data_IF_786466100546
#
_entry.id   IF_786466100546
#
_cell.length_a   1.000
_cell.length_b   1.000
_cell.length_c   1.000
_cell.angle_alpha   90.00
_cell.angle_beta   90.00
_cell.angle_gamma   90.00
#
_symmetry.space_group_name_H-M   'P 1'
#
loop_
_entity.id
_entity.type
_entity.pdbx_description
1 polymer ?
#
# COMPACT_ATOMS: atom_id res chain seq x y z
N UNK A 1 -45.92 -28.75 -66.15
CA UNK A 1 -45.84 -28.43 -67.94
C UNK A 1 -44.59 -28.21 -67.88
N UNK A 2 -43.72 -29.64 -68.36
CA UNK A 2 -42.20 -29.95 -68.76
C UNK A 2 -41.09 -29.63 -67.44
N UNK A 3 -40.49 -30.66 -66.72
CA UNK A 3 -39.61 -31.57 -67.10
C UNK A 3 -38.15 -31.62 -67.68
N UNK A 4 -37.18 -32.09 -67.17
CA UNK A 4 -35.98 -32.89 -67.17
C UNK A 4 -34.49 -31.79 -68.02
N UNK A 5 -33.65 -32.39 -67.41
CA UNK A 5 -32.34 -32.26 -67.71
C UNK A 5 -31.23 -32.20 -66.37
N UNK A 6 -30.83 -33.66 -65.63
CA UNK A 6 -30.01 -34.32 -65.42
C UNK A 6 -28.77 -34.68 -66.23
N UNK A 7 -28.04 -34.70 -64.96
CA UNK A 7 -26.09 -35.71 -65.32
C UNK A 7 -25.21 -34.98 -65.65
N UNK A 8 -24.01 -34.61 -64.99
CA UNK A 8 -23.18 -35.74 -65.01
C UNK A 8 -22.46 -36.07 -63.68
N UNK A 9 -22.15 -37.28 -63.31
CA UNK A 9 -21.29 -38.04 -62.03
C UNK A 9 -20.23 -38.20 -62.31
N UNK A 10 -19.13 -38.25 -61.60
CA UNK A 10 -17.52 -39.14 -61.24
C UNK A 10 -16.98 -38.54 -59.68
N UNK A 11 -17.81 -39.76 -58.71
CA UNK A 11 -17.21 -40.91 -57.82
C UNK A 11 -15.46 -40.43 -57.65
N UNK A 12 -15.77 -39.94 -55.98
CA UNK A 12 -15.45 -41.47 -55.19
C UNK A 12 -14.19 -41.69 -54.73
N UNK A 13 -13.48 -41.64 -53.74
CA UNK A 13 -12.39 -42.36 -52.92
C UNK A 13 -12.71 -41.95 -51.57
N UNK A 14 -13.31 -42.95 -50.69
CA UNK A 14 -13.23 -42.71 -49.69
C UNK A 14 -11.69 -43.21 -48.83
N UNK A 15 -11.73 -42.92 -47.66
CA UNK A 15 -10.72 -43.32 -46.49
C UNK A 15 -11.28 -42.74 -45.29
N UNK A 16 -11.78 -43.52 -44.37
CA UNK A 16 -11.76 -43.13 -42.95
C UNK A 16 -10.84 -43.07 -42.35
N UNK A 17 -10.44 -41.95 -41.32
CA UNK A 17 -9.84 -42.25 -40.32
C UNK A 17 -10.37 -42.00 -39.05
N UNK A 18 -11.21 -42.52 -38.50
CA UNK A 18 -11.67 -42.33 -37.38
C UNK A 18 -11.04 -41.71 -36.35
N UNK A 19 -10.66 -40.64 -35.40
CA UNK A 19 -10.42 -40.18 -34.40
C UNK A 19 -11.17 -38.46 -34.35
N UNK A 20 -12.23 -38.57 -33.47
CA UNK A 20 -12.66 -37.88 -33.22
C UNK A 20 -12.40 -38.37 -31.49
N UNK A 21 -12.00 -38.18 -30.15
CA UNK A 21 -11.94 -37.52 -29.34
C UNK A 21 -11.78 -35.95 -29.58
N UNK A 22 -12.95 -35.18 -29.42
CA UNK A 22 -13.11 -34.46 -27.81
C UNK A 22 -12.00 -33.52 -27.25
N UNK A 23 -12.38 -32.29 -27.54
CA UNK A 23 -11.48 -31.30 -26.60
C UNK A 23 -9.99 -31.93 -25.85
N UNK A 24 -9.58 -31.49 -26.61
CA UNK A 24 -8.20 -31.06 -25.94
C UNK A 24 -7.02 -30.13 -27.18
N UNK A 25 -7.52 -29.13 -26.93
CA UNK A 25 -6.35 -27.99 -26.22
C UNK A 25 -6.85 -26.37 -25.63
N UNK A 26 -8.24 -26.32 -25.92
CA UNK A 26 -8.74 -25.20 -25.80
C UNK A 26 -9.13 -24.60 -24.36
N UNK A 27 -8.88 -25.22 -23.69
CA UNK A 27 -9.09 -25.33 -21.77
C UNK A 27 -7.38 -26.15 -21.43
N UNK A 28 -6.58 -24.77 -21.35
CA UNK A 28 -5.32 -24.15 -21.32
C UNK A 28 -6.47 -23.76 -19.94
N UNK A 29 -7.22 -24.70 -19.01
CA UNK A 29 -7.44 -23.81 -17.40
C UNK A 29 -6.92 -22.71 -17.37
N UNK A 30 -7.57 -21.77 -17.53
CA UNK A 30 -7.68 -20.17 -16.97
C UNK A 30 -7.31 -20.40 -15.72
N UNK A 31 -5.78 -20.53 -14.57
CA UNK A 31 -6.04 -20.64 -13.18
C UNK A 31 -6.65 -19.40 -12.54
N UNK A 32 -7.48 -19.78 -12.14
CA UNK A 32 -9.11 -19.02 -11.32
C UNK A 32 -7.94 -17.96 -10.79
N UNK A 33 -8.42 -16.72 -11.53
CA UNK A 33 -7.89 -15.60 -10.84
C UNK A 33 -7.37 -15.82 -9.10
N UNK A 34 -6.31 -15.34 -8.91
CA UNK A 34 -6.31 -15.71 -7.01
C UNK A 34 -7.22 -14.28 -6.67
N UNK A 35 -7.78 -14.65 -5.50
CA UNK A 35 -8.16 -13.49 -4.88
C UNK A 35 -8.06 -12.94 -3.43
N UNK A 36 -7.51 -12.24 -3.61
CA UNK A 36 -6.45 -11.55 -1.94
C UNK A 36 -7.41 -11.15 -1.52
N UNK A 37 -6.67 -11.53 0.15
CA UNK A 37 -7.61 -11.51 1.24
C UNK A 37 -6.59 -10.00 1.88
N UNK A 38 -7.62 -9.11 2.36
CA UNK A 38 -7.13 -8.12 3.51
C UNK A 38 -6.68 -7.89 4.52
N UNK A 39 -5.09 -7.59 4.51
CA UNK A 39 -4.11 -8.27 6.20
C UNK A 39 -3.34 -9.60 5.27
N UNK A 40 -3.90 -10.55 4.52
CA UNK A 40 -3.19 -11.58 4.21
C UNK A 40 -1.64 -11.36 4.44
N UNK A 41 -1.42 -10.37 4.01
CA UNK A 41 0.53 -10.20 3.78
C UNK A 41 1.03 -10.66 4.95
N UNK A 42 0.65 -9.95 5.91
CA UNK A 42 1.37 -10.41 7.46
C UNK A 42 0.30 -10.48 8.49
N UNK A 43 -0.78 -11.82 8.03
CA UNK A 43 -1.24 -12.71 8.90
C UNK A 43 -2.54 -12.09 9.88
N UNK A 44 -3.05 -12.71 10.59
CA UNK A 44 -3.46 -11.72 11.85
C UNK A 44 -2.98 -12.73 12.95
N UNK A 45 -3.96 -12.04 14.18
CA UNK A 45 -3.43 -12.43 15.30
C UNK A 45 -2.18 -12.75 15.70
N UNK A 46 -1.57 -13.20 16.26
CA UNK A 46 -0.17 -13.70 17.03
C UNK A 46 1.11 -13.59 15.82
N UNK A 47 0.36 -13.57 14.41
CA UNK A 47 1.28 -13.48 13.22
C UNK A 47 1.77 -12.23 13.36
N UNK A 48 0.81 -11.22 13.05
CA UNK A 48 0.74 -9.69 12.91
C UNK A 48 1.85 -9.29 14.02
N UNK A 49 1.18 -9.75 15.32
CA UNK A 49 1.90 -8.92 16.65
C UNK A 49 3.81 -9.77 16.42
N UNK A 50 4.39 -10.68 16.14
CA UNK A 50 5.46 -11.02 16.11
C UNK A 50 5.76 -10.19 14.67
N UNK A 51 5.52 -9.84 13.86
CA UNK A 51 5.86 -9.44 12.64
C UNK A 51 5.72 -7.74 12.96
N UNK A 52 4.59 -7.16 13.61
CA UNK A 52 5.00 -5.65 14.74
C UNK A 52 6.22 -5.34 15.71
N UNK A 53 6.13 -6.53 16.35
CA UNK A 53 7.46 -6.87 17.57
C UNK A 53 8.98 -6.70 16.70
N UNK A 54 8.99 -6.72 15.81
CA UNK A 54 10.52 -7.06 14.57
C UNK A 54 10.33 -5.61 14.24
N UNK A 55 9.40 -4.98 13.91
CA UNK A 55 8.97 -3.60 13.33
C UNK A 55 8.79 -2.78 13.89
N UNK A 56 9.44 -1.77 15.33
CA UNK A 56 8.88 -1.15 16.08
C UNK A 56 8.30 0.12 15.54
N UNK A 57 9.47 0.89 14.02
CA UNK A 57 9.11 1.85 13.73
C UNK A 57 7.87 1.80 12.56
N UNK A 58 7.16 0.50 12.14
CA UNK A 58 6.03 0.83 11.49
C UNK A 58 4.70 0.29 11.88
N UNK A 59 3.56 1.24 11.95
CA UNK A 59 2.26 1.72 12.56
C UNK A 59 1.54 0.88 11.20
N UNK A 60 0.33 0.08 11.22
CA UNK A 60 -0.33 -0.21 10.36
C UNK A 60 -2.37 0.04 11.15
N UNK A 61 -2.84 0.57 10.29
CA UNK A 61 -4.20 0.62 10.66
C UNK A 61 -4.97 -0.54 10.95
N UNK A 62 -5.91 -0.67 12.07
CA UNK A 62 -6.51 -1.62 12.31
C UNK A 62 -7.29 -2.51 11.12
N UNK A 63 -6.63 -3.67 10.71
CA UNK A 63 -6.86 -3.95 9.44
C UNK A 63 -8.09 -5.03 10.21
N UNK A 64 -8.70 -5.02 10.95
CA UNK A 64 -10.45 -5.45 11.39
C UNK A 64 -11.48 -3.92 11.61
N UNK A 65 -10.80 -2.97 10.73
CA UNK A 65 -11.87 -2.15 10.93
C UNK A 65 -12.84 -1.90 9.67
N UNK A 66 -14.11 -2.20 10.04
CA UNK A 66 -15.31 -2.24 8.92
C UNK A 66 -14.51 -0.69 8.05
N UNK A 67 -14.40 0.24 8.46
CA UNK A 67 -14.07 1.56 7.65
C UNK A 67 -13.15 1.61 6.58
N UNK A 68 -12.27 0.71 7.39
CA UNK A 68 -10.55 0.78 6.33
C UNK A 68 -11.31 -0.20 5.69
N UNK A 69 -11.49 -1.21 5.87
CA UNK A 69 -12.04 -2.18 4.52
C UNK A 69 -12.53 -1.68 3.27
N UNK A 70 -14.02 -1.06 3.95
CA UNK A 70 -14.75 -0.22 3.33
C UNK A 70 -14.05 0.49 1.88
N UNK A 71 -13.18 1.98 2.80
CA UNK A 71 -12.29 2.42 1.71
C UNK A 71 -11.17 1.82 0.87
N UNK A 72 -10.74 0.45 1.49
CA UNK A 72 -9.66 0.16 0.59
C UNK A 72 -9.93 -0.73 -0.49
N UNK A 73 -11.54 -1.39 -0.30
CA UNK A 73 -12.13 -1.85 -1.23
C UNK A 73 -12.38 -1.19 -2.25
N UNK A 74 -13.13 -0.32 -2.17
CA UNK A 74 -13.80 1.13 -3.22
C UNK A 74 -12.47 1.75 -3.78
N UNK A 75 -10.84 1.72 -3.58
CA UNK A 75 -10.04 2.33 -4.01
C UNK A 75 -9.21 1.37 -4.67
N UNK A 76 -9.34 0.24 -4.65
CA UNK A 76 -8.90 -1.21 -4.66
C UNK A 76 -9.91 -1.15 -6.24
N UNK A 77 -11.19 -1.28 -6.27
CA UNK A 77 -11.78 -1.34 -7.30
C UNK A 77 -11.47 -0.41 -8.38
N UNK A 78 -11.32 -1.37 -9.70
CA UNK A 78 -11.16 -1.04 -10.97
C UNK A 78 -12.15 0.34 -11.65
N UNK A 79 -13.16 0.06 -11.20
CA UNK A 79 -14.03 1.26 -12.07
C UNK A 79 -14.07 2.38 -10.93
N UNK A 80 -13.02 2.44 -9.65
CA UNK A 80 -12.99 3.42 -8.82
C UNK A 80 -12.42 4.77 -9.57
N UNK A 81 -12.28 5.92 -10.46
CA UNK A 81 -11.67 6.63 -10.43
C UNK A 81 -12.01 8.17 -10.57
N UNK A 82 -11.48 9.11 -10.77
CA UNK A 82 -11.77 10.77 -10.72
C UNK A 82 -11.72 10.91 -9.22
N UNK A 83 -13.20 11.90 -9.55
CA UNK A 83 -13.90 12.25 -8.14
C UNK A 83 -14.69 11.40 -7.11
N UNK A 84 -14.82 10.00 -7.51
CA UNK A 84 -15.19 8.81 -6.80
C UNK A 84 -13.62 8.25 -6.15
N UNK A 85 -12.92 8.37 -6.76
CA UNK A 85 -11.35 7.57 -6.06
C UNK A 85 -10.72 8.49 -4.94
N UNK A 86 -10.77 9.91 -5.91
CA UNK A 86 -10.11 11.25 -5.23
C UNK A 86 -11.28 10.78 -3.47
N UNK A 87 -12.37 10.67 -3.42
CA UNK A 87 -13.25 10.67 -2.01
C UNK A 87 -12.74 9.54 -1.22
N UNK A 88 -13.12 8.54 -2.31
CA UNK A 88 -12.24 7.32 -0.95
C UNK A 88 -11.06 7.56 -0.31
N UNK A 89 -9.87 7.34 -1.31
CA UNK A 89 -8.66 7.80 -1.14
C UNK A 89 -8.51 9.20 0.03
N UNK A 90 -9.12 10.32 -0.37
CA UNK A 90 -8.55 11.07 0.55
C UNK A 90 -9.45 10.20 2.09
N UNK A 91 -10.56 9.87 2.27
CA UNK A 91 -10.88 9.35 3.11
C UNK A 91 -9.94 8.28 3.96
N UNK A 92 -9.66 7.49 3.20
CA UNK A 92 -8.53 6.52 3.98
C UNK A 92 -7.00 7.29 4.40
N UNK A 93 -6.61 8.14 3.47
CA UNK A 93 -5.22 8.86 3.75
C UNK A 93 -5.96 9.68 5.11
N UNK A 94 -6.65 10.16 5.26
CA UNK A 94 -7.17 10.98 6.79
C UNK A 94 -6.87 9.79 7.79
N UNK A 95 -7.20 9.06 7.84
CA UNK A 95 -7.38 7.90 8.76
C UNK A 95 -6.50 7.57 9.08
N UNK A 96 -5.16 7.46 8.24
CA UNK A 96 -3.71 6.93 8.44
C UNK A 96 -2.96 8.50 8.78
N UNK A 97 -3.31 9.32 8.63
CA UNK A 97 -2.76 10.66 9.27
C UNK A 97 -3.30 10.69 10.51
N UNK A 98 -4.26 10.70 10.66
CA UNK A 98 -4.81 10.75 12.27
C UNK A 98 -4.39 9.79 13.31
N UNK A 99 -4.29 8.06 12.64
CA UNK A 99 -3.22 6.96 13.16
C UNK A 99 -1.78 7.79 13.40
N UNK A 100 -1.04 8.66 12.38
CA UNK A 100 -0.17 9.14 12.62
C UNK A 100 0.72 9.95 13.25
N UNK A 101 -0.28 10.87 13.69
CA UNK A 101 -1.06 11.93 14.66
C UNK A 101 -0.78 11.25 15.93
N UNK A 102 -1.17 10.25 16.39
CA UNK A 102 -1.43 9.93 17.56
C UNK A 102 0.19 9.06 18.44
N UNK A 103 0.97 8.47 17.26
CA UNK A 103 2.38 8.89 17.29
C UNK A 103 3.41 9.98 17.68
N UNK A 104 2.66 10.57 17.76
CA UNK A 104 3.37 11.95 18.32
C UNK A 104 3.59 12.65 19.57
N UNK A 105 5.16 13.01 20.10
CA UNK A 105 4.54 13.25 21.47
C UNK A 105 3.51 13.71 22.15
N UNK A 106 2.96 13.42 22.98
CA UNK A 106 1.65 13.80 23.62
C UNK A 106 1.41 13.61 25.17
N UNK A 107 0.84 14.35 25.54
CA UNK A 107 0.58 14.52 27.59
C UNK A 107 -0.80 14.14 27.38
N UNK A 108 -1.21 12.96 27.94
CA UNK A 108 -1.94 11.99 27.99
C UNK A 108 -2.84 12.05 29.49
N UNK A 109 -1.89 13.18 30.46
CA UNK A 109 -2.77 13.26 31.93
C UNK A 109 -2.89 15.32 31.52
N UNK A 110 -3.11 15.80 30.53
CA UNK A 110 -3.73 16.83 30.41
C UNK A 110 -4.70 17.13 30.84
N UNK A 111 -5.38 18.24 31.60
CA UNK A 111 -6.85 18.31 32.35
C UNK A 111 -6.84 20.47 31.74
N UNK A 112 -8.13 19.80 30.83
CA UNK A 112 -8.55 21.24 30.18
C UNK A 112 -10.14 21.21 31.33
N UNK A 113 -10.05 22.78 31.43
CA UNK A 113 -11.24 23.60 31.78
C UNK A 113 -12.53 23.60 30.99
N UNK A 114 -13.84 22.89 30.99
CA UNK A 114 -14.75 23.12 30.14
C UNK A 114 -15.08 24.57 29.87
N UNK A 115 -16.21 25.44 29.26
CA UNK A 115 -16.80 26.45 29.22
C UNK A 115 -17.45 26.37 30.06
N UNK A 116 -17.56 24.99 31.17
CA UNK A 116 -19.03 25.19 32.34
C UNK A 116 -18.53 25.56 33.56
N UNK A 117 -16.66 25.76 33.34
CA UNK A 117 -16.09 25.44 34.65
C UNK A 117 -15.56 23.86 34.94
N UNK A 118 -16.05 23.01 34.61
CA UNK A 118 -15.58 21.33 34.95
C UNK A 118 -14.16 21.33 34.36
N UNK A 119 -13.31 20.64 35.24
CA UNK A 119 -12.35 19.66 34.91
C UNK A 119 -12.27 18.42 34.41
N UNK A 120 -11.81 17.98 33.04
CA UNK A 120 -11.88 16.93 32.58
C UNK A 120 -10.43 16.34 31.91
N UNK A 121 -10.10 15.16 32.74
CA UNK A 121 -8.98 14.87 31.84
C UNK A 121 -9.09 14.38 30.18
N UNK A 122 -7.72 14.43 29.67
CA UNK A 122 -7.75 14.30 28.06
C UNK A 122 -6.46 14.25 27.48
N UNK A 123 -5.99 13.95 26.22
CA UNK A 123 -4.63 13.82 25.70
C UNK A 123 -4.47 14.85 24.81
N UNK A 124 -3.40 15.84 25.13
CA UNK A 124 -2.69 17.13 23.90
C UNK A 124 -1.15 16.55 23.53
N UNK A 125 -0.85 17.26 22.39
CA UNK A 125 0.57 17.28 22.18
C UNK A 125 1.18 17.80 23.14
N UNK A 126 2.41 17.31 23.45
CA UNK A 126 3.33 18.42 24.21
C UNK A 126 3.64 19.89 23.37
N UNK A 127 4.11 21.01 24.13
CA UNK A 127 4.07 22.23 24.05
C UNK A 127 5.10 22.69 22.98
N UNK A 128 6.12 21.88 22.74
CA UNK A 128 6.71 22.02 21.84
C UNK A 128 6.62 21.01 20.78
N UNK A 129 5.84 20.36 20.19
CA UNK A 129 5.35 19.61 18.88
C UNK A 129 5.39 20.75 18.22
N UNK A 130 5.75 20.85 16.80
CA UNK A 130 5.35 21.30 15.45
C UNK A 130 5.72 20.22 14.67
N UNK A 131 4.09 20.51 13.77
CA UNK A 131 3.55 19.53 12.85
C UNK A 131 4.12 20.41 11.78
N UNK A 132 5.02 19.15 10.49
CA UNK A 132 5.52 20.07 9.37
C UNK A 132 4.33 18.81 7.88
N UNK A 133 3.99 19.04 7.37
CA UNK A 133 3.18 18.00 6.07
C UNK A 133 3.66 18.18 4.64
N UNK A 134 4.33 17.19 4.19
CA UNK A 134 4.78 17.31 2.80
C UNK A 134 3.97 16.71 1.90
N UNK A 135 3.79 16.57 1.03
CA UNK A 135 3.05 16.03 -0.18
C UNK A 135 3.82 15.60 -1.40
N UNK A 136 4.27 14.26 -1.81
CA UNK A 136 4.90 13.82 -2.64
C UNK A 136 3.95 13.21 -3.86
N UNK A 137 4.57 13.95 -4.80
CA UNK A 137 4.00 13.15 -6.42
C UNK A 137 4.41 13.66 -7.53
N UNK A 138 4.72 12.69 -8.41
CA UNK A 138 4.74 12.63 -9.88
C UNK A 138 4.20 13.84 -10.63
N UNK A 139 3.10 13.94 -10.66
CA UNK A 139 2.13 15.20 -11.09
C UNK A 139 1.56 15.79 -10.19
N UNK A 140 1.84 17.22 -10.95
CA UNK A 140 1.12 18.67 -10.08
C UNK A 140 -0.22 18.88 -9.44
N UNK A 141 -1.31 18.10 -10.27
CA UNK A 141 -2.25 18.36 -9.56
C UNK A 141 -2.63 17.34 -8.72
N UNK A 142 -1.94 16.23 -8.90
CA UNK A 142 -1.92 14.72 -7.58
C UNK A 142 -1.18 15.53 -6.37
N UNK A 143 -0.67 16.21 -6.53
CA UNK A 143 0.05 16.74 -5.67
C UNK A 143 -0.80 17.69 -4.64
N UNK A 144 -1.20 18.57 -5.22
CA UNK A 144 -2.22 19.74 -5.00
C UNK A 144 -3.40 18.81 -4.14
N UNK A 145 -3.77 18.15 -4.64
CA UNK A 145 -5.07 17.21 -3.80
C UNK A 145 -4.48 16.35 -2.71
N UNK A 146 -2.90 15.90 -2.41
CA UNK A 146 -2.52 15.26 -1.22
C UNK A 146 -2.24 16.57 -0.65
N UNK A 147 -1.79 17.85 -1.27
CA UNK A 147 -1.38 19.00 0.15
C UNK A 147 -2.90 19.72 0.73
N UNK A 148 -4.17 19.35 0.23
CA UNK A 148 -5.25 19.40 0.49
C UNK A 148 -5.69 18.69 1.55
N UNK A 149 -5.48 17.33 1.33
CA UNK A 149 -5.52 16.18 2.67
C UNK A 149 -4.74 16.75 3.63
N UNK A 150 -3.35 17.34 3.46
CA UNK A 150 -2.89 17.41 4.34
C UNK A 150 -3.15 18.87 5.56
N UNK A 151 -3.79 19.58 5.15
CA UNK A 151 -4.35 21.17 5.06
C UNK A 151 -5.47 20.72 6.06
N UNK A 152 -6.32 19.68 5.66
CA UNK A 152 -7.13 19.46 6.26
C UNK A 152 -7.41 18.33 7.34
N UNK A 153 -6.54 17.75 7.43
CA UNK A 153 -5.92 17.01 8.85
C UNK A 153 -4.98 17.05 9.68
N UNK A 154 -4.01 18.09 9.15
CA UNK A 154 -2.92 18.05 10.75
C UNK A 154 -3.50 19.35 11.06
N UNK A 155 -2.86 19.15 12.50
CA UNK A 155 -3.40 20.85 13.19
C UNK A 155 -3.55 21.98 12.79
N UNK A 156 -4.24 23.40 12.99
CA UNK A 156 -3.98 24.20 12.32
C UNK A 156 -3.10 25.33 12.18
N UNK A 157 -1.83 25.27 12.89
CA UNK A 157 -0.80 26.07 13.18
C UNK A 157 0.64 25.00 12.37
N UNK A 158 0.17 23.82 11.36
CA UNK A 158 1.38 22.93 11.10
C UNK A 158 1.98 23.96 9.34
N UNK A 159 2.98 23.53 9.57
CA UNK A 159 3.67 23.84 7.84
C UNK A 159 3.54 23.15 6.99
N UNK A 160 3.77 23.54 6.10
CA UNK A 160 3.48 22.48 4.68
C UNK A 160 4.23 22.57 3.48
N UNK A 161 5.05 21.47 2.83
CA UNK A 161 5.83 21.37 1.72
C UNK A 161 5.05 20.54 0.73
N UNK A 162 5.89 20.86 -0.46
CA UNK A 162 5.34 20.18 -1.34
C UNK A 162 6.97 19.28 -2.36
N UNK A 163 6.74 18.12 -2.16
CA UNK A 163 8.33 17.69 -3.30
C UNK A 163 7.34 17.14 -4.72
N UNK A 164 7.88 17.58 -5.98
CA UNK A 164 7.50 16.58 -7.21
C UNK A 164 8.86 15.73 -7.65
N UNK A 165 8.55 14.72 -7.59
CA UNK A 165 9.75 13.35 -8.35
C UNK A 165 9.38 13.09 -9.71
N UNK A 166 9.89 12.56 -10.33
CA UNK A 166 10.50 12.05 -10.89
C UNK A 166 10.91 10.32 -10.82
N UNK A 167 9.98 9.49 -11.40
CA UNK A 167 9.69 8.42 -11.48
C UNK A 167 11.65 7.78 -12.33
N UNK A 168 12.07 6.73 -11.80
CA UNK A 168 13.41 6.20 -12.73
C UNK A 168 13.09 4.52 -13.21
N UNK A 169 13.66 4.60 -14.63
CA UNK A 169 14.05 2.74 -14.69
C UNK A 169 13.89 2.03 -13.81
N UNK A 170 14.03 1.86 -12.20
CA UNK A 170 14.41 1.15 -11.10
C UNK A 170 13.38 1.39 -10.09
N UNK A 171 12.29 1.85 -10.29
CA UNK A 171 10.84 2.25 -9.04
C UNK A 171 12.19 2.92 -8.58
N UNK A 172 12.46 3.96 -8.56
CA UNK A 172 12.94 4.73 -7.76
C UNK A 172 12.71 6.18 -8.04
N UNK A 173 12.99 7.30 -7.42
CA UNK A 173 12.48 8.48 -7.32
C UNK A 173 13.21 9.48 -7.85
N UNK A 174 13.76 10.72 -8.71
CA UNK A 174 14.65 11.85 -8.18
C UNK A 174 13.32 13.20 -8.12
N UNK A 175 14.30 14.14 -7.33
CA UNK A 175 13.16 14.98 -6.75
C UNK A 175 13.50 16.43 -8.08
N UNK A 176 12.35 16.53 -8.49
CA UNK A 176 12.49 17.67 -10.06
C UNK A 176 11.71 18.74 -9.17
N UNK A 177 11.53 18.58 -7.87
CA UNK A 177 11.22 20.10 -7.76
C UNK A 177 10.70 19.90 -5.80
N UNK A 178 11.27 20.44 -5.05
CA UNK A 178 11.04 20.66 -3.65
C UNK A 178 10.81 22.08 -3.45
N UNK A 179 9.46 22.47 -2.76
CA UNK A 179 9.44 23.97 -1.72
C UNK A 179 8.95 23.18 -0.21
N UNK A 180 10.26 23.47 0.96
CA UNK A 180 9.47 23.11 1.73
C UNK A 180 9.47 24.80 2.58
N UNK A 181 9.51 24.86 3.77
CA UNK A 181 9.27 25.83 4.74
C UNK A 181 10.45 26.08 5.04
N UNK A 182 10.96 27.35 5.17
CA UNK A 182 12.11 27.37 6.12
C UNK A 182 12.20 26.74 7.51
N UNK A 183 13.44 26.86 7.96
CA UNK A 183 13.73 26.33 9.51
C UNK A 183 12.50 24.58 9.79
N UNK A 184 13.10 23.93 9.28
CA UNK A 184 11.86 22.23 9.47
C UNK A 184 13.16 21.86 11.02
N UNK A 185 14.27 22.69 11.72
CA UNK A 185 14.21 22.20 13.16
C UNK A 185 13.07 21.94 13.95
N UNK A 186 13.37 20.94 14.83
CA UNK A 186 12.49 20.39 15.43
C UNK A 186 11.08 20.01 15.16
N UNK A 187 11.00 19.70 13.98
CA UNK A 187 9.64 19.53 13.33
C UNK A 187 9.41 18.47 13.07
N UNK A 188 8.24 18.28 13.85
CA UNK A 188 8.02 16.41 13.52
C UNK A 188 7.16 16.49 11.78
N UNK A 189 8.04 15.92 11.14
CA UNK A 189 7.63 15.90 9.43
C UNK A 189 6.77 14.33 9.21
N UNK A 190 5.81 15.05 8.34
CA UNK A 190 4.74 13.80 7.90
C UNK A 190 4.84 13.92 6.19
N UNK A 191 5.63 13.06 5.94
CA UNK A 191 5.47 12.75 4.28
C UNK A 191 4.41 12.05 3.77
N UNK A 192 3.60 12.72 3.15
CA UNK A 192 2.24 11.51 2.29
C UNK A 192 2.73 11.28 1.34
N UNK A 193 2.71 10.26 0.67
CA UNK A 193 2.99 9.22 -0.21
C UNK A 193 2.29 8.29 -0.24
N UNK A 194 1.12 8.47 -1.40
CA UNK A 194 -0.09 7.30 -1.50
C UNK A 194 0.60 5.97 -1.38
N UNK A 195 1.15 5.22 -1.84
CA UNK A 195 2.36 4.15 -2.13
C UNK A 195 3.75 3.94 -2.00
N UNK A 196 3.91 2.78 -1.16
CA UNK A 196 5.52 2.98 -1.03
C UNK A 196 5.99 1.28 -1.20
N UNK A 197 6.00 1.18 -2.81
CA UNK A 197 6.52 0.13 -3.40
C UNK A 197 8.17 -0.56 -3.06
N UNK A 198 8.88 0.78 -2.94
CA UNK A 198 10.67 0.48 -2.44
C UNK A 198 10.69 2.01 -1.96
N UNK A 199 11.94 1.50 -1.12
CA UNK A 199 12.84 2.47 -0.32
C UNK A 199 13.52 3.32 -1.35
N UNK A 200 13.68 3.33 -2.42
CA UNK A 200 14.15 4.42 -3.48
C UNK A 200 13.07 5.06 -3.86
N UNK A 201 11.66 5.06 -3.41
CA UNK A 201 10.98 6.33 -3.97
C UNK A 201 11.09 7.17 -2.58
N UNK A 202 11.69 7.18 -1.63
CA UNK A 202 11.35 8.11 -0.59
C UNK A 202 12.39 8.67 -0.08
N UNK A 203 13.79 7.92 -0.62
CA UNK A 203 15.37 7.97 0.10
C UNK A 203 15.67 9.53 -0.48
N UNK A 204 15.51 9.75 -1.07
CA UNK A 204 16.29 10.54 -1.46
C UNK A 204 15.43 12.25 -0.67
N UNK A 205 14.01 12.39 -0.79
CA UNK A 205 13.25 12.87 0.24
C UNK A 205 13.87 12.99 1.64
N UNK A 206 13.79 11.47 1.98
CA UNK A 206 14.33 11.78 3.65
C UNK A 206 15.66 12.33 3.93
N UNK A 207 17.08 12.09 3.27
CA UNK A 207 17.76 12.35 3.02
C UNK A 207 18.08 14.08 2.64
N UNK A 208 17.49 14.77 1.46
CA UNK A 208 17.08 16.35 1.45
C UNK A 208 16.65 16.69 2.95
N UNK A 209 15.72 16.03 3.82
CA UNK A 209 15.41 16.64 5.34
C UNK A 209 16.30 16.45 5.81
N UNK A 210 16.54 15.38 6.19
CA UNK A 210 18.23 15.46 7.27
C UNK A 210 19.30 16.41 6.99
N UNK A 211 19.66 16.59 5.35
CA UNK A 211 20.16 17.72 5.07
C UNK A 211 19.59 19.19 5.45
N UNK A 212 18.26 19.46 5.82
CA UNK A 212 18.05 20.69 6.17
C UNK A 212 17.76 20.96 7.53
N UNK A 213 18.40 19.79 8.25
CA UNK A 213 18.42 19.75 9.77
C UNK A 213 17.30 18.57 10.21
N UNK A 214 16.49 17.99 10.04
CA UNK A 214 15.22 17.19 10.42
C UNK A 214 16.20 15.69 11.22
N UNK A 215 15.72 15.56 12.13
CA UNK A 215 16.06 14.04 12.95
C UNK A 215 15.35 13.40 12.20
N UNK A 216 16.04 12.42 12.11
CA UNK A 216 15.60 10.82 11.29
C UNK A 216 13.96 10.44 12.36
N UNK A 217 14.32 10.74 13.40
CA UNK A 217 13.09 9.74 14.25
C UNK A 217 11.83 10.86 14.44
N UNK A 218 12.60 11.85 13.71
CA UNK A 218 10.93 13.52 13.55
C UNK A 218 10.31 13.26 12.39
N UNK A 219 10.83 12.10 11.44
CA UNK A 219 10.50 11.72 10.04
C UNK A 219 9.19 10.54 10.23
N UNK A 220 7.97 10.83 9.64
CA UNK A 220 7.13 10.12 9.72
C UNK A 220 6.66 9.87 7.96
N UNK A 221 6.87 8.55 7.13
CA UNK A 221 5.98 8.49 6.14
C UNK A 221 4.75 7.57 6.60
N UNK A 222 3.75 8.59 5.68
CA UNK A 222 2.22 8.37 5.61
C UNK A 222 1.44 7.73 4.53
N UNK A 223 1.28 6.44 4.46
CA UNK A 223 0.90 5.38 2.91
C UNK A 223 -0.29 5.01 3.02
N UNK A 224 -1.10 4.76 1.43
CA UNK A 224 -2.49 4.17 1.83
C UNK A 224 -1.68 2.32 1.59
N UNK A 225 -0.70 1.77 0.98
CA UNK A 225 -0.11 0.74 0.80
C UNK A 225 1.16 0.58 0.85
N UNK A 226 1.69 -0.58 1.16
CA UNK A 226 3.04 -1.23 1.15
C UNK A 226 3.07 -2.32 1.33
N UNK A 227 4.21 -3.52 0.83
CA UNK A 227 4.28 -4.39 1.28
C UNK A 227 5.50 -5.00 2.19
N UNK A 228 5.57 -5.88 3.01
CA UNK A 228 6.45 -6.45 3.94
C UNK A 228 7.67 -6.26 3.22
N UNK A 229 7.93 -6.53 2.03
CA UNK A 229 9.63 -6.56 1.63
C UNK A 229 9.77 -5.05 1.85
N UNK A 230 8.93 -4.17 1.51
CA UNK A 230 9.40 -2.40 1.52
C UNK A 230 9.07 -2.02 2.62
N UNK A 231 8.33 -2.65 3.52
CA UNK A 231 8.81 -2.38 4.80
C UNK A 231 9.50 -2.82 5.33
N UNK A 232 10.43 -3.72 5.11
CA UNK A 232 11.40 -4.44 5.77
C UNK A 232 13.15 -3.64 5.15
N UNK A 233 12.22 -3.01 3.68
CA UNK A 233 13.92 -2.23 3.17
C UNK A 233 13.66 -0.66 4.22
N UNK A 234 12.59 -0.28 4.50
CA UNK A 234 11.89 0.75 4.77
C UNK A 234 13.09 0.79 6.12
N UNK A 235 13.20 -0.12 7.01
CA UNK A 235 13.12 -0.26 8.20
C UNK A 235 14.65 -0.64 8.19
N UNK A 236 15.23 -1.04 7.39
CA UNK A 236 17.13 -1.40 7.13
C UNK A 236 17.75 -0.18 6.64
N UNK A 237 17.14 1.00 5.99
CA UNK A 237 17.50 1.93 5.41
C UNK A 237 17.19 3.34 6.77
N UNK A 238 16.11 3.43 6.78
CA UNK A 238 15.77 4.83 8.09
C UNK A 238 14.94 3.83 8.96
N UNK A 239 16.23 3.53 10.34
CA UNK A 239 15.22 2.62 11.66
C UNK A 239 14.69 3.51 12.37
N UNK A 240 15.51 4.72 12.45
CA UNK A 240 14.73 5.69 13.92
C UNK A 240 13.17 6.46 12.63
N UNK A 241 13.36 6.59 11.59
CA UNK A 241 11.95 7.19 11.12
C UNK A 241 11.08 6.17 11.19
N UNK A 242 9.50 6.50 11.22
CA UNK A 242 8.38 5.88 11.09
C UNK A 242 7.71 5.73 9.69
N UNK A 243 7.36 4.22 9.62
CA UNK A 243 6.21 4.63 8.63
C UNK A 243 4.85 4.05 9.04
N UNK A 244 3.58 4.80 8.70
CA UNK A 244 2.67 4.86 8.84
C UNK A 244 1.71 4.38 7.77
N UNK A 245 0.77 2.77 7.37
CA UNK A 245 0.19 2.37 6.64
C UNK A 245 -1.07 2.15 6.56
N UNK A 246 -2.32 2.22 5.79
CA UNK A 246 -3.33 1.62 5.49
C UNK A 246 -3.81 -0.15 5.57
N UNK A 247 -2.60 -0.17 4.63
CA UNK A 247 -2.50 -1.88 4.20
C UNK A 247 -1.04 -2.06 3.99
N UNK A 248 -1.47 -3.86 4.01
CA UNK A 248 -0.21 -4.74 3.40
C UNK A 248 -0.65 -5.14 2.61
N UNK A 249 -0.03 -5.35 1.66
CA UNK A 249 -0.52 -6.35 0.08
C UNK A 249 1.16 -6.94 0.43
N UNK A 250 0.77 -8.50 -0.81
CA UNK A 250 1.38 -9.91 -0.66
C UNK A 250 3.02 -9.57 -1.07
N UNK A 251 3.27 -8.83 -2.10
CA UNK A 251 4.48 -8.44 -2.46
C UNK A 251 4.50 -7.65 -3.48
N UNK A 252 5.59 -7.12 -4.12
CA UNK A 252 5.79 -6.89 -5.36
C UNK A 252 6.20 -8.01 -6.62
N UNK A 253 5.37 -7.08 -7.80
CA UNK A 253 5.55 -8.02 -9.10
C UNK A 253 7.41 -7.58 -9.64
N UNK A 254 7.23 -8.33 -10.61
CA UNK A 254 8.78 -8.10 -11.53
C UNK A 254 8.85 -6.76 -12.09
N UNK A 255 8.00 -6.18 -11.88
CA UNK A 255 7.91 -4.35 -12.71
C UNK A 255 7.87 -3.47 -11.31
N UNK A 256 7.87 -4.33 -9.96
CA UNK A 256 8.00 -3.38 -8.99
C UNK A 256 6.86 -2.62 -8.80
N UNK A 257 5.38 -3.45 -8.92
CA UNK A 257 4.15 -3.06 -8.64
C UNK A 257 3.74 -3.76 -7.11
N UNK A 258 2.90 -3.17 -6.34
CA UNK A 258 2.43 -3.83 -4.91
C UNK A 258 1.18 -4.60 -5.63
N UNK A 259 1.03 -6.12 -5.07
CA UNK A 259 0.14 -7.06 -5.70
C UNK A 259 -0.43 -6.98 -4.15
N UNK A 260 -2.26 -7.25 -4.37
CA UNK A 260 -2.65 -6.84 -5.54
C UNK A 260 -2.91 -5.47 -6.05
N UNK A 261 -2.32 -4.16 -4.85
CA UNK A 261 -2.51 -2.81 -4.84
C UNK A 261 -3.41 -2.51 -5.24
N UNK A 262 -3.46 -0.91 -5.76
CA UNK A 262 -4.40 0.08 -6.30
C UNK A 262 -4.30 0.27 -7.57
N UNK A 263 -3.28 -0.44 -8.48
CA UNK A 263 -2.68 0.38 -9.97
C UNK A 263 -2.15 2.01 -9.63
N UNK A 264 -2.29 2.12 -10.57
CA UNK A 264 -1.33 3.88 -10.35
C UNK A 264 -2.53 4.91 -10.08
N UNK A 265 -2.09 5.03 -8.61
CA UNK A 265 -2.70 6.55 -8.05
C UNK A 265 -2.82 7.43 -8.61
N UNK A 266 -2.04 8.42 -9.06
CA UNK A 266 -1.62 9.34 -9.49
C UNK A 266 -2.91 9.20 -11.04
N UNK A 267 -2.79 8.67 -11.37
CA UNK A 267 -3.42 8.35 -12.54
C UNK A 267 -5.67 8.28 -12.71
N UNK A 268 -5.23 7.55 -11.52
CA UNK A 268 -6.86 7.39 -11.60
C UNK A 268 -7.47 8.45 -10.38
N UNK A 269 -6.28 9.12 -9.68
CA UNK A 269 -6.70 10.34 -8.97
C UNK A 269 -6.96 11.53 -9.52
N UNK A 270 -6.62 11.51 -11.01
CA UNK A 270 -7.05 12.63 -12.12
C UNK A 270 -7.87 12.43 -13.21
N UNK A 271 -8.34 11.19 -13.00
CA UNK A 271 -9.52 10.30 -13.66
C UNK A 271 -9.07 10.03 -14.69
N UNK A 272 -7.65 9.34 -14.79
CA UNK A 272 -7.55 8.68 -16.07
C UNK A 272 -7.71 7.18 -16.20
N UNK A 273 -8.53 6.70 -16.94
CA UNK A 273 -8.74 5.24 -17.15
C UNK A 273 -7.66 4.45 -16.55
N UNK A 274 -8.43 3.21 -15.39
CA UNK A 274 -7.19 2.12 -14.98
C UNK A 274 -6.89 1.50 -16.36
N UNK A 275 -5.37 1.29 -16.56
CA UNK A 275 -5.37 0.33 -17.07
C UNK A 275 -4.98 -0.95 -16.81
N UNK A 276 -6.04 -1.93 -17.70
CA UNK A 276 -5.65 -3.58 -17.20
C UNK A 276 -4.50 -3.64 -17.67
N UNK A 277 -3.79 -4.50 -16.82
CA UNK A 277 -2.22 -4.66 -17.23
C UNK A 277 -2.66 -6.12 -17.54
N UNK A 278 -2.25 -7.07 -18.42
CA UNK A 278 -2.72 -8.38 -18.52
C UNK A 278 -1.65 -9.10 -17.10
N UNK A 279 -2.35 -9.55 -16.39
CA UNK A 279 -1.73 -10.35 -15.51
C UNK A 279 -0.86 -11.08 -16.05
N UNK A 280 0.32 -11.27 -16.45
CA UNK A 280 1.07 -12.48 -16.23
C UNK A 280 1.18 -13.13 -14.93
N UNK A 281 0.38 -14.17 -15.10
CA UNK A 281 0.26 -15.31 -13.76
C UNK A 281 1.85 -15.22 -13.47
N UNK A 282 2.26 -14.45 -12.17
CA UNK A 282 3.10 -14.57 -11.33
C UNK A 282 2.60 -16.39 -10.50
N UNK A 283 3.53 -17.20 -11.11
CA UNK A 283 3.00 -18.62 -10.01
C UNK A 283 3.03 -18.12 -8.38
N UNK A 284 1.92 -18.63 -7.66
CA UNK A 284 1.46 -18.47 -6.35
C UNK A 284 2.93 -19.00 -6.11
N UNK A 285 3.56 -18.17 -5.03
CA UNK A 285 4.62 -18.76 -3.94
C UNK A 285 3.87 -19.24 -2.94
N UNK A 286 3.90 -20.87 -2.94
CA UNK A 286 4.03 -21.70 -1.85
C UNK A 286 4.18 -21.94 -0.90
N UNK A 287 3.71 -21.13 -0.14
CA UNK A 287 3.70 -20.30 1.52
C UNK A 287 3.81 -21.77 1.92
N UNK A 288 3.19 -23.07 1.76
CA UNK A 288 3.38 -24.26 2.29
C UNK A 288 4.46 -25.26 2.31
N UNK A 289 5.56 -24.46 1.46
CA UNK A 289 7.00 -24.87 2.39
C UNK A 289 7.90 -23.80 3.58
N UNK A 290 7.34 -22.96 3.94
CA UNK A 290 7.34 -21.79 4.62
C UNK A 290 6.56 -22.25 6.22
N UNK A 291 5.26 -22.68 5.80
CA UNK A 291 4.11 -23.14 6.86
C UNK A 291 4.80 -24.18 7.49
N UNK A 292 5.20 -24.75 7.12
CA UNK A 292 5.43 -26.31 7.26
C UNK A 292 6.86 -26.21 7.48
N UNK A 293 8.00 -25.46 7.17
CA UNK A 293 9.39 -25.18 7.96
C UNK A 293 9.34 -24.69 9.72
N UNK A 294 7.95 -23.67 9.20
CA UNK A 294 7.89 -22.89 10.91
C UNK A 294 7.60 -23.94 11.98
N UNK A 295 6.14 -24.82 11.25
CA UNK A 295 5.88 -25.78 11.78
C UNK A 295 6.91 -26.53 12.60
N UNK A 296 7.88 -27.27 11.75
CA UNK A 296 8.81 -27.84 12.18
C UNK A 296 9.88 -27.46 13.15
N UNK A 297 9.88 -26.21 12.41
CA UNK A 297 10.88 -25.48 14.18
C UNK A 297 10.31 -25.37 15.16
N UNK A 298 8.76 -25.23 15.15
CA UNK A 298 7.98 -24.84 16.60
C UNK A 298 8.06 -26.34 17.31
N UNK A 299 7.98 -27.49 16.27
CA UNK A 299 7.43 -28.88 16.79
C UNK A 299 9.31 -29.03 17.64
N UNK A 300 10.36 -28.90 16.74
CA UNK A 300 11.52 -28.88 17.16
C UNK A 300 12.06 -28.40 18.45
N UNK A 301 11.50 -26.93 18.52
CA UNK A 301 11.86 -26.33 20.37
C UNK A 301 11.20 -26.80 21.08
N UNK A 302 9.90 -27.01 20.64
CA UNK A 302 8.98 -27.86 22.27
C UNK A 302 9.43 -29.12 22.42
N UNK A 303 9.94 -29.85 21.10
CA UNK A 303 10.08 -31.49 21.74
C UNK A 303 11.58 -31.37 22.56
N UNK A 304 12.63 -30.47 22.12
CA UNK A 304 13.91 -30.29 22.97
C UNK A 304 13.50 -29.96 24.69
N UNK A 305 12.41 -29.05 24.64
CA UNK A 305 12.07 -28.70 26.32
C UNK A 305 11.84 -30.27 26.83
N UNK A 306 10.62 -30.45 25.94
CA UNK A 306 10.03 -32.12 27.17
C UNK A 306 11.25 -33.51 26.89
N UNK A 307 12.77 -33.30 26.38
CA UNK A 307 13.73 -34.16 26.47
C UNK A 307 14.29 -33.81 27.14
N UNK A 308 14.35 -32.70 28.22
CA UNK A 308 15.33 -32.77 29.88
C UNK A 308 14.51 -33.14 30.81
N UNK A 309 14.21 -34.34 30.76
CA UNK A 309 13.81 -35.01 32.68
C UNK A 309 14.63 -37.00 32.16
#
# INVERSE_FOLDING_TARGET
MFLRAVRTHAKLGAAALMGAPMLLSQQQARAEQRVYASGEALGRGVRLELWKAQHENVVVLDLESELIQLGMTRIRDYENAGAKFTHDANGVLRSTLDLALTELPNDEEAVVTTPRGYKVEGLVFEDDVKVCGISIAAKLEAQKGLSQVLRTSLPYDSKYGEVLVQQVAKGGNKIAKATLPEDLDGHEVLLLLPELASVAQIDKVIHLLMQQGVEEEKITVVTLITSPEAADGFCKAFGDARLVTASFDSRLNNEGHVVPGIGSFEERYLGAPSTVVDVIDDPAEDTGDEENALKAKITSKISSWFKKD
#
